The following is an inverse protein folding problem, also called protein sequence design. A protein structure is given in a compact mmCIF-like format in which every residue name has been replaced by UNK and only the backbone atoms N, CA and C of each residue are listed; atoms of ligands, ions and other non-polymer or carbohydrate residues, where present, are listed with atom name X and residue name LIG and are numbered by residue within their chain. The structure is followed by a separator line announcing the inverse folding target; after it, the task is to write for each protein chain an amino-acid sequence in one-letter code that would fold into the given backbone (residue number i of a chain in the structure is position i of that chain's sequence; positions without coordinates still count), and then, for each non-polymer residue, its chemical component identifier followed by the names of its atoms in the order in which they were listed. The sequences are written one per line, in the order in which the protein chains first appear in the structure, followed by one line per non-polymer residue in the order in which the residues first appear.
data_IF_982087385478
#
_entry.id   IF_982087385478
#
_cell.length_a   1.000
_cell.length_b   1.000
_cell.length_c   1.000
_cell.angle_alpha   90.00
_cell.angle_beta   90.00
_cell.angle_gamma   90.00
#
_symmetry.space_group_name_H-M   'P 1'
#
loop_
_entity.id
_entity.type
_entity.pdbx_description
1 polymer ?
#
# COMPACT_ATOMS: atom_id res chain seq x y z
N UNK A 1 4.30 -7.92 24.88
CA UNK A 1 3.67 -7.30 23.84
C UNK A 1 3.64 -8.96 23.08
N UNK A 2 2.46 -9.05 22.45
CA UNK A 2 2.36 -10.39 21.27
C UNK A 2 2.96 -9.81 20.35
N UNK A 3 3.68 -11.13 19.65
CA UNK A 3 3.86 -11.46 18.44
C UNK A 3 3.21 -10.60 17.15
N UNK A 4 1.92 -11.01 17.32
CA UNK A 4 0.89 -11.05 16.30
C UNK A 4 0.88 -9.25 16.64
N UNK A 5 0.56 -8.64 17.40
CA UNK A 5 0.65 -7.07 17.73
C UNK A 5 1.87 -6.18 17.44
N UNK A 6 2.63 -6.83 17.25
CA UNK A 6 4.31 -6.44 16.84
C UNK A 6 4.07 -6.36 15.45
N UNK A 7 3.92 -7.60 14.79
CA UNK A 7 3.63 -7.47 13.69
C UNK A 7 2.59 -6.88 13.01
N UNK A 8 0.98 -7.18 13.43
CA UNK A 8 0.28 -5.91 13.50
C UNK A 8 0.78 -4.17 13.31
N UNK A 9 1.72 -3.84 13.87
CA UNK A 9 1.98 -2.36 13.98
C UNK A 9 3.45 -2.22 13.10
N UNK A 10 3.61 -3.24 13.06
CA UNK A 10 5.25 -2.87 11.76
C UNK A 10 4.50 -2.78 10.51
N UNK A 11 3.59 -3.99 9.94
CA UNK A 11 2.91 -3.68 9.25
C UNK A 11 1.85 -2.35 8.68
N UNK A 12 1.30 -2.17 9.76
CA UNK A 12 0.61 -0.55 9.65
C UNK A 12 1.46 0.80 9.19
N UNK A 13 2.75 0.64 10.06
CA UNK A 13 3.60 1.75 9.88
C UNK A 13 4.02 1.52 8.68
N UNK A 14 4.53 0.53 8.22
CA UNK A 14 5.03 0.27 6.54
C UNK A 14 4.05 0.81 5.70
N UNK A 15 2.51 0.06 5.71
CA UNK A 15 1.64 0.48 4.68
C UNK A 15 1.44 2.42 4.97
N UNK A 16 1.51 2.97 5.85
CA UNK A 16 1.60 4.10 5.60
C UNK A 16 2.84 4.72 5.30
N UNK A 17 3.78 4.68 5.37
CA UNK A 17 4.67 5.30 4.71
C UNK A 17 4.47 4.96 3.13
N UNK A 18 4.75 3.64 2.49
CA UNK A 18 4.56 3.13 1.57
C UNK A 18 3.52 3.84 0.75
N UNK A 19 1.92 4.19 1.20
CA UNK A 19 0.88 4.34 0.88
C UNK A 19 1.30 6.46 0.85
N UNK A 20 1.74 6.93 1.41
CA UNK A 20 2.07 8.40 1.39
C UNK A 20 3.11 8.72 0.13
N UNK A 21 3.97 7.75 0.35
CA UNK A 21 5.07 8.04 -0.90
C UNK A 21 4.06 7.86 -2.54
N UNK A 22 4.00 6.24 -2.57
CA UNK A 22 3.40 6.28 -3.61
C UNK A 22 2.07 7.18 -3.95
N UNK A 23 0.96 8.31 -2.92
CA UNK A 23 0.09 8.81 -3.26
C UNK A 23 1.13 9.88 -4.07
N UNK A 24 2.28 10.97 -3.34
CA UNK A 24 3.01 11.73 -4.22
C UNK A 24 3.90 11.42 -5.21
N UNK A 25 3.98 10.08 -5.80
CA UNK A 25 4.31 9.73 -6.91
C UNK A 25 3.00 9.86 -7.96
N UNK A 26 2.42 9.20 -7.95
CA UNK A 26 1.14 9.48 -8.28
C UNK A 26 0.68 10.65 -8.50
N UNK A 27 0.86 12.11 -7.69
CA UNK A 27 0.52 13.46 -8.11
C UNK A 27 1.85 13.72 -9.01
N UNK A 28 2.21 13.42 -8.48
CA UNK A 28 3.76 14.20 -9.56
C UNK A 28 3.71 13.46 -11.18
N UNK A 29 3.27 12.37 -10.85
CA UNK A 29 3.08 11.72 -12.75
C UNK A 29 1.94 12.37 -13.07
N UNK A 30 0.60 12.73 -12.45
CA UNK A 30 -0.48 13.04 -12.58
C UNK A 30 -0.28 14.68 -13.88
N UNK A 31 0.54 14.77 -14.35
CA UNK A 31 1.02 16.26 -15.05
C UNK A 31 1.85 15.53 -16.22
N UNK A 32 1.95 14.40 -16.57
CA UNK A 32 3.06 13.89 -17.53
C UNK A 32 1.72 13.08 -18.16
N UNK A 33 2.21 13.39 -19.98
CA UNK A 33 1.23 12.23 -20.70
C UNK A 33 1.93 12.13 -21.82
N UNK A 34 2.83 11.14 -21.59
CA UNK A 34 3.57 10.71 -21.68
C UNK A 34 3.04 9.08 -22.03
N UNK A 35 3.44 7.76 -22.99
CA UNK A 35 2.70 6.55 -22.83
C UNK A 35 3.44 6.28 -21.56
N UNK A 36 4.72 6.09 -21.44
CA UNK A 36 5.25 5.11 -20.15
C UNK A 36 5.03 5.96 -18.31
N UNK A 37 4.88 7.09 -18.47
CA UNK A 37 4.09 7.80 -17.57
C UNK A 37 2.07 7.07 -17.24
N UNK A 38 1.75 6.77 -18.37
CA UNK A 38 0.68 6.01 -17.80
C UNK A 38 0.89 4.45 -17.57
N UNK A 39 1.86 3.97 -17.73
CA UNK A 39 1.82 2.70 -17.21
C UNK A 39 2.40 2.96 -15.90
N UNK A 40 3.25 3.80 -15.63
CA UNK A 40 3.79 4.33 -13.88
C UNK A 40 2.97 4.44 -13.31
N UNK A 41 2.03 5.60 -14.02
CA UNK A 41 0.59 5.77 -13.20
C UNK A 41 -0.56 4.86 -12.76
N UNK A 42 -0.52 3.86 -13.27
CA UNK A 42 -1.25 2.34 -13.20
C UNK A 42 -0.01 1.15 -12.11
N UNK A 43 1.14 1.59 -12.61
CA UNK A 43 1.72 0.34 -11.57
C UNK A 43 1.45 1.65 -10.23
N UNK A 44 1.96 2.84 -9.69
CA UNK A 44 1.47 3.34 -8.36
C UNK A 44 0.13 3.54 -8.12
N UNK A 45 -1.14 3.36 -8.52
CA UNK A 45 -2.69 3.16 -8.57
C UNK A 45 -2.64 1.67 -7.43
N UNK A 46 -1.85 0.74 -8.38
CA UNK A 46 -1.74 -0.72 -8.23
C UNK A 46 -1.33 -0.61 -6.51
N UNK A 47 0.22 -0.09 -6.59
CA UNK A 47 0.55 -0.59 -5.38
C UNK A 47 -0.29 0.62 -3.90
N UNK A 48 -0.87 1.87 -4.29
CA UNK A 48 -1.27 2.68 -3.66
C UNK A 48 -2.79 1.43 -3.12
N UNK A 49 -3.18 0.54 -4.09
CA UNK A 49 -4.48 -0.25 -3.80
C UNK A 49 -4.05 -1.50 -2.94
N UNK A 50 -2.68 -2.20 -3.24
CA UNK A 50 -2.12 -2.90 -2.29
C UNK A 50 -1.61 -2.36 -0.85
N UNK A 51 -1.41 -1.21 -0.95
CA UNK A 51 -1.48 -0.50 0.38
C UNK A 51 -2.72 -0.98 1.25
N UNK A 52 -4.04 0.02 0.58
CA UNK A 52 -5.22 0.13 1.23
C UNK A 52 -5.71 -1.55 1.60
N UNK A 53 -5.25 -2.35 0.92
CA UNK A 53 -6.08 -4.15 1.28
C UNK A 53 -4.60 -4.50 2.90
N UNK A 54 -3.53 -4.16 2.29
CA UNK A 54 -2.94 -3.89 3.74
C UNK A 54 -3.42 -3.29 5.02
N UNK A 55 -4.42 -2.50 4.98
CA UNK A 55 -4.83 -1.90 6.03
C UNK A 55 -6.02 -2.55 5.96
N UNK A 56 -6.92 -2.88 5.29
CA UNK A 56 -8.10 -3.85 5.75
C UNK A 56 -7.46 -4.98 6.44
N UNK A 57 -6.43 -5.50 5.58
CA UNK A 57 -5.94 -6.78 6.55
C UNK A 57 -5.51 -6.19 8.20
N UNK A 58 -4.78 -5.50 8.51
CA UNK A 58 -4.78 -5.23 9.59
C UNK A 58 -6.05 -4.82 10.61
N UNK A 59 -6.85 -4.33 10.17
CA UNK A 59 -8.23 -4.34 10.63
C UNK A 59 -8.59 -5.37 10.72
N UNK A 60 -8.69 -6.59 9.74
CA UNK A 60 -8.99 -8.04 10.31
C UNK A 60 -10.05 -8.14 8.89
N UNK A 61 -10.21 -7.35 8.26
CA UNK A 61 -11.44 -7.69 7.70
C UNK A 61 -10.88 -8.30 6.30
N UNK A 62 -9.67 -9.06 6.32
CA UNK A 62 -9.42 -9.82 5.22
C UNK A 62 -8.93 -10.74 5.97
N UNK A 63 -8.79 -12.25 5.90
CA UNK A 63 -8.31 -13.31 6.61
C UNK A 63 -6.80 -13.09 6.42
N UNK A 64 -5.90 -12.88 7.16
CA UNK A 64 -4.28 -13.20 7.02
C UNK A 64 -4.14 -14.73 6.41
N UNK A 65 -4.09 -14.93 5.29
CA UNK A 65 -3.69 -16.33 4.29
C UNK A 65 -2.56 -16.90 5.01
N UNK A 66 -1.99 -17.04 6.16
CA UNK A 66 -0.58 -17.23 6.44
C UNK A 66 -0.87 -17.78 7.93
N UNK A 67 -1.00 -19.04 7.69
CA UNK A 67 -1.20 -20.21 9.35
C UNK A 67 -1.56 -21.56 8.70
N UNK A 68 -0.54 -21.86 8.13
CA UNK A 68 -0.11 -23.34 8.16
C UNK A 68 1.46 -23.33 8.04
#
# INVERSE_FOLDING_TARGET
MDLATTEKAVAFIGALIVFTFAVIGLRGEWKKTGLDDNVTKVLLALMAFGCFLVVLAVFGVLPRGGGA
#
